data_IF_382523631999
#
_entry.id   IF_382523631999
#
_cell.length_a   1.000
_cell.length_b   1.000
_cell.length_c   1.000
_cell.angle_alpha   90.00
_cell.angle_beta   90.00
_cell.angle_gamma   90.00
#
_symmetry.space_group_name_H-M   'P 1'
#
loop_
_entity.id
_entity.type
_entity.pdbx_description
1 polymer ?
#
# COMPACT_ATOMS: atom_id res chain seq x y z
N UNK A 1 9.46 -20.36 10.97
CA UNK A 1 9.22 -19.62 10.29
C UNK A 1 8.17 -19.69 9.17
N UNK A 2 6.78 -19.05 9.19
CA UNK A 2 5.86 -19.28 7.98
C UNK A 2 6.30 -18.11 7.05
N UNK A 3 6.53 -18.34 5.80
CA UNK A 3 6.74 -17.53 4.84
C UNK A 3 4.95 -16.43 4.21
N UNK A 4 5.08 -15.83 5.23
CA UNK A 4 3.26 -15.60 5.52
C UNK A 4 3.45 -14.50 3.88
N UNK A 5 3.46 -14.99 2.70
CA UNK A 5 3.36 -14.64 1.44
C UNK A 5 1.74 -14.18 1.12
N UNK A 6 1.30 -13.31 0.14
CA UNK A 6 0.54 -13.06 0.40
C UNK A 6 0.08 -13.31 -1.52
N UNK A 7 -0.74 -14.14 -2.43
CA UNK A 7 -0.81 -14.03 -3.47
C UNK A 7 -1.25 -12.38 -4.27
N UNK A 8 -1.26 -12.06 -5.34
CA UNK A 8 -1.59 -10.67 -6.09
C UNK A 8 -3.27 -11.16 -6.24
N UNK A 9 -3.25 -12.23 -6.86
CA UNK A 9 -4.65 -12.86 -6.96
C UNK A 9 -5.77 -12.34 -5.73
N UNK A 10 -5.14 -12.79 -4.34
CA UNK A 10 -5.76 -12.83 -3.23
C UNK A 10 -5.63 -11.00 -2.44
N UNK A 11 -4.57 -10.45 -3.09
CA UNK A 11 -4.60 -8.79 -2.16
C UNK A 11 -5.43 -8.24 -3.83
N UNK A 12 -5.82 -8.51 -4.61
CA UNK A 12 -6.74 -7.55 -5.31
C UNK A 12 -8.23 -8.18 -4.82
N UNK A 13 -8.74 -9.42 -4.42
CA UNK A 13 -9.89 -9.27 -4.06
C UNK A 13 -10.07 -8.94 -2.40
N UNK A 14 -8.84 -8.40 -1.81
CA UNK A 14 -9.03 -7.45 -0.55
C UNK A 14 -9.31 -6.37 -0.59
N UNK A 15 -8.49 -5.64 -1.96
CA UNK A 15 -8.85 -4.47 -2.48
C UNK A 15 -10.33 -4.04 -3.04
N UNK A 16 -10.66 -5.06 -3.59
CA UNK A 16 -12.24 -5.07 -4.33
C UNK A 16 -13.07 -4.79 -3.17
N UNK A 17 -12.76 -5.64 -2.29
CA UNK A 17 -13.34 -5.68 -0.69
C UNK A 17 -13.65 -4.81 0.36
N UNK A 18 -12.34 -3.94 -0.19
CA UNK A 18 -11.80 -2.61 0.81
C UNK A 18 -11.64 -3.26 2.37
N UNK A 19 -11.18 -4.42 2.44
CA UNK A 19 -10.81 -5.61 3.41
C UNK A 19 -9.03 -4.71 3.60
N UNK A 20 -8.43 -4.23 2.48
CA UNK A 20 -7.20 -4.08 2.28
C UNK A 20 -7.00 -2.30 1.28
N UNK A 21 -6.23 -1.75 1.88
CA UNK A 21 -5.72 -0.23 1.20
C UNK A 21 -4.55 0.26 1.27
N UNK A 22 -4.33 0.54 -0.43
CA UNK A 22 -3.42 0.72 -1.29
C UNK A 22 -2.58 1.90 -0.71
N UNK A 23 -1.44 2.32 -0.30
CA UNK A 23 -1.25 3.53 0.07
C UNK A 23 -1.54 4.39 -0.61
N UNK A 24 -1.36 4.60 -2.48
CA UNK A 24 -1.43 5.45 -3.07
C UNK A 24 -3.23 5.04 -3.46
N UNK A 25 -4.44 5.80 -3.77
CA UNK A 25 -5.21 5.78 -4.38
C UNK A 25 -5.26 5.89 -6.05
N UNK A 26 -5.72 4.73 -6.69
CA UNK A 26 -5.65 4.93 -8.10
C UNK A 26 -4.48 3.92 -8.76
N UNK A 27 -3.59 3.70 -7.56
CA UNK A 27 -2.43 2.86 -7.81
C UNK A 27 -2.90 0.75 -7.08
N UNK A 28 -2.73 0.33 -8.72
CA UNK A 28 -3.41 -0.85 -8.19
C UNK A 28 -1.90 -2.18 -8.00
N UNK A 29 -0.40 -1.34 -8.12
CA UNK A 29 0.53 -1.84 -7.63
C UNK A 29 1.47 -1.20 -6.91
N UNK A 30 1.84 -1.46 -5.36
CA UNK A 30 2.40 -0.68 -4.52
C UNK A 30 2.10 -1.17 -3.26
N UNK A 31 3.02 -0.48 -2.02
CA UNK A 31 2.85 -1.07 -0.27
C UNK A 31 1.05 -1.00 -0.08
N UNK A 32 0.71 -2.10 0.21
CA UNK A 32 -0.81 -2.21 0.38
C UNK A 32 -0.67 -2.61 2.45
N UNK A 33 -1.58 -2.11 3.09
CA UNK A 33 -2.18 -2.15 4.65
C UNK A 33 -3.15 -2.68 4.50
N UNK A 34 -2.90 -4.26 4.80
CA UNK A 34 -3.84 -5.29 5.01
C UNK A 34 -3.12 -6.15 6.71
N UNK A 35 -4.37 -5.99 6.96
CA UNK A 35 -4.10 -7.19 8.33
C UNK A 35 -2.89 -6.77 9.72
N UNK A 36 -2.83 -5.09 9.51
CA UNK A 36 -2.11 -4.29 10.46
C UNK A 36 -0.99 -4.29 10.31
N UNK A 37 -0.53 -4.96 9.22
CA UNK A 37 1.05 -4.65 8.65
C UNK A 37 0.76 -4.28 7.16
N UNK A 38 1.85 -3.51 6.65
CA UNK A 38 2.00 -3.71 5.10
C UNK A 38 2.49 -4.65 4.74
N UNK A 39 2.16 -5.06 3.08
CA UNK A 39 2.33 -6.12 2.17
C UNK A 39 3.12 -4.99 0.86
N UNK A 40 3.84 -6.04 0.33
CA UNK A 40 4.90 -5.13 -1.45
C UNK A 40 5.15 -5.83 -2.15
N UNK A 41 5.35 -6.07 -2.96
CA UNK A 41 6.46 -6.47 -4.19
C UNK A 41 7.38 -5.97 -3.93
N UNK A 42 8.38 -6.63 -4.14
CA UNK A 42 10.15 -6.31 -4.08
C UNK A 42 10.18 -5.32 -5.65
N UNK A 43 10.78 -4.47 -5.78
CA UNK A 43 10.91 -3.98 -7.38
C UNK A 43 11.45 -5.16 -8.17
N UNK A 44 12.74 -5.61 -7.64
CA UNK A 44 13.44 -6.53 -8.88
C UNK A 44 12.56 -7.75 -9.39
N UNK A 45 11.72 -7.85 -8.03
CA UNK A 45 10.95 -9.47 -8.10
C UNK A 45 10.26 -10.00 -9.98
N UNK A 46 9.93 -10.59 -10.14
CA UNK A 46 9.26 -11.16 -10.83
C UNK A 46 7.28 -10.53 -11.57
N UNK A 47 7.19 -9.99 -12.31
CA UNK A 47 5.52 -9.75 -12.61
C UNK A 47 4.61 -10.31 -11.66
N UNK A 48 4.38 -11.66 -11.91
CA UNK A 48 3.90 -12.45 -11.04
C UNK A 48 4.11 -12.34 -9.24
N UNK A 49 5.38 -12.09 -9.12
CA UNK A 49 5.67 -12.07 -7.29
C UNK A 49 4.75 -11.79 -6.44
N UNK A 50 4.28 -12.56 -5.53
CA UNK A 50 3.71 -12.65 -4.54
C UNK A 50 4.59 -11.31 -3.66
N UNK A 51 2.71 -10.99 -2.83
CA UNK A 51 3.27 -9.69 -1.81
C UNK A 51 3.77 -10.36 -0.74
N UNK A 52 4.99 -9.87 -0.12
CA UNK A 52 5.57 -9.93 1.28
C UNK A 52 5.60 -9.20 2.17
N UNK A 53 5.55 -9.45 3.55
CA UNK A 53 5.50 -8.33 4.62
C UNK A 53 6.89 -7.39 4.56
N UNK A 54 5.72 -6.27 4.68
CA UNK A 54 7.33 -5.53 5.51
C UNK A 54 8.20 -5.54 6.47
N UNK A 55 9.23 -5.74 6.46
CA UNK A 55 9.63 -5.26 7.66
C UNK A 55 9.98 -4.27 8.29
N UNK A 56 10.51 -4.44 9.44
CA UNK A 56 9.60 -3.00 10.54
C UNK A 56 10.90 -1.72 9.58
N UNK A 57 11.45 -1.35 9.81
CA UNK A 57 12.16 -0.38 8.75
C UNK A 57 11.58 -0.34 7.68
N UNK A 58 11.12 -0.99 6.57
CA UNK A 58 10.39 -0.93 5.58
C UNK A 58 9.10 -0.18 5.88
N UNK A 59 7.93 -0.92 7.05
CA UNK A 59 6.84 -0.30 7.85
C UNK A 59 6.81 0.99 7.53
N UNK A 60 8.15 1.38 8.54
CA UNK A 60 8.27 2.74 9.09
C UNK A 60 8.39 3.71 8.47
N UNK A 61 9.11 3.38 6.68
CA UNK A 61 9.01 4.74 5.34
C UNK A 61 7.38 4.20 4.91
N UNK A 62 6.80 3.23 4.87
CA UNK A 62 5.97 3.24 4.09
C UNK A 62 4.74 4.25 5.02
N UNK A 63 4.27 4.62 6.50
CA UNK A 63 4.03 5.43 7.05
C UNK A 63 4.25 6.21 6.81
N UNK A 64 5.76 6.86 7.01
CA UNK A 64 5.96 8.00 6.25
C UNK A 64 5.86 8.69 5.17
N UNK A 65 5.76 7.64 4.26
CA UNK A 65 5.22 8.02 2.48
C UNK A 65 3.70 8.07 2.33
N UNK A 66 2.99 7.45 3.42
CA UNK A 66 1.03 7.40 3.70
C UNK A 66 0.90 8.70 4.20
N UNK A 67 1.61 9.32 5.21
CA UNK A 67 1.68 10.48 5.97
C UNK A 67 1.65 12.20 5.10
N UNK A 68 2.53 11.92 4.17
CA UNK A 68 2.91 12.43 2.84
C UNK A 68 2.28 13.21 2.41
N UNK A 69 1.68 11.46 1.19
CA UNK A 69 0.65 11.66 0.72
C UNK A 69 -0.87 12.13 1.11
N UNK A 70 -1.04 11.93 2.16
CA UNK A 70 -2.51 12.29 3.04
C UNK A 70 -2.47 13.67 2.91
N UNK A 71 -1.19 14.60 3.75
CA UNK A 71 -1.40 15.48 3.39
C UNK A 71 -0.92 16.70 2.29
N UNK A 72 -0.55 16.03 1.60
CA UNK A 72 -0.22 16.84 0.24
C UNK A 72 -2.32 16.80 -0.67
N UNK A 73 -2.92 15.52 -0.51
CA UNK A 73 -4.18 15.73 -0.63
C UNK A 73 -4.91 16.57 0.25
N UNK A 74 -4.80 16.92 1.43
CA UNK A 74 -5.36 17.31 1.93
C UNK A 74 -5.37 18.82 1.27
N UNK A 75 -3.56 19.86 1.33
CA UNK A 75 -3.38 20.60 0.91
C UNK A 75 -4.14 21.08 -0.73
N UNK A 76 -4.07 19.82 -1.69
CA UNK A 76 -4.87 20.21 -2.98
C UNK A 76 -6.34 20.57 -2.68
N UNK A 77 -6.91 19.54 -1.62
CA UNK A 77 -8.18 20.16 -1.30
C UNK A 77 -9.05 21.05 -0.87
N UNK A 78 -8.02 21.83 -0.41
CA UNK A 78 -8.21 23.22 0.34
C UNK A 78 -7.75 24.26 -0.53
N UNK A 79 -7.03 23.71 -1.74
CA UNK A 79 -6.38 24.98 -2.92
C UNK A 79 -8.01 25.03 -3.78
N UNK A 80 -8.56 23.82 -4.48
CA UNK A 80 -9.44 23.55 -5.37
C UNK A 80 -10.61 23.97 -4.57
N UNK A 81 -11.21 24.01 -3.22
CA UNK A 81 -12.08 24.78 -2.38
C UNK A 81 -12.07 25.98 -2.23
N UNK A 82 -11.10 26.50 -2.67
CA UNK A 82 -10.69 28.24 -2.68
C UNK A 82 -10.82 28.84 -4.13
N UNK A 83 -11.37 28.20 -5.24
CA UNK A 83 -11.72 29.02 -5.95
C UNK A 83 -13.36 28.92 -6.53
#
# INVERSE_FOLDING_TARGET
MTDDKLSQERMRELLASGEATPMLAGLEVGPTWYADRWWYIPTEAAEDADYQPADPEKSERFDQLRRRAEAVERVQAELDGRQ
#
